data_IF_392858784104
#
_entry.id   IF_392858784104
#
_cell.length_a   1.000
_cell.length_b   1.000
_cell.length_c   1.000
_cell.angle_alpha   90.00
_cell.angle_beta   90.00
_cell.angle_gamma   90.00
#
_symmetry.space_group_name_H-M   'P 1'
#
loop_
_entity.id
_entity.type
_entity.pdbx_description
1 polymer ?
#
# COMPACT_ATOMS: atom_id res chain seq x y z
N UNK A 1 -5.47 -39.07 32.88
CA UNK A 1 -4.46 -38.86 32.41
C UNK A 1 -4.17 -37.99 31.27
N UNK A 2 -4.47 -36.44 31.37
CA UNK A 2 -4.58 -35.40 30.58
C UNK A 2 -3.59 -34.86 30.06
N UNK A 3 -3.21 -34.39 28.89
CA UNK A 3 -1.78 -34.37 28.71
C UNK A 3 -2.04 -32.51 27.83
N UNK A 4 -0.95 -32.34 28.88
CA UNK A 4 -1.14 -30.43 28.93
C UNK A 4 -0.37 -30.31 27.66
N UNK A 5 -1.38 -29.26 26.64
CA UNK A 5 -0.47 -28.83 25.57
C UNK A 5 -0.03 -27.14 25.54
N UNK A 6 0.85 -27.21 25.63
CA UNK A 6 2.30 -25.94 25.88
C UNK A 6 1.05 -24.47 24.68
N UNK A 7 0.62 -23.82 25.41
CA UNK A 7 0.22 -22.69 25.35
C UNK A 7 1.45 -21.65 24.53
N UNK A 8 1.87 -21.59 23.11
CA UNK A 8 2.60 -20.40 22.45
C UNK A 8 1.61 -19.18 22.33
N UNK A 9 2.19 -18.90 23.42
CA UNK A 9 0.92 -16.87 22.92
C UNK A 9 2.28 -16.22 21.87
N UNK A 10 1.19 -15.71 21.16
CA UNK A 10 1.56 -15.11 19.87
C UNK A 10 1.25 -13.52 20.92
N UNK A 11 2.59 -12.65 20.86
CA UNK A 11 2.40 -11.58 21.25
C UNK A 11 1.25 -10.38 20.83
N UNK A 12 0.57 -9.41 21.72
CA UNK A 12 0.05 -8.43 21.04
C UNK A 12 0.45 -7.44 20.41
N UNK A 13 0.54 -6.93 19.14
CA UNK A 13 1.25 -6.09 18.78
C UNK A 13 1.50 -6.07 16.85
N UNK A 14 1.77 -7.11 16.34
CA UNK A 14 2.15 -7.19 14.46
C UNK A 14 0.36 -7.35 14.07
N UNK A 15 0.32 -6.66 13.25
CA UNK A 15 -1.31 -6.63 12.15
C UNK A 15 -1.08 -8.23 11.99
N UNK A 16 -2.97 -8.58 11.69
CA UNK A 16 -3.17 -9.82 11.36
C UNK A 16 -2.28 -10.42 10.33
N UNK A 17 -1.92 -11.66 10.73
CA UNK A 17 -1.20 -12.15 9.12
C UNK A 17 -1.94 -12.53 7.88
N UNK A 18 -1.99 -11.64 7.18
CA UNK A 18 -2.35 -11.69 5.73
C UNK A 18 -2.34 -13.37 5.05
N UNK A 19 -3.63 -14.29 5.12
CA UNK A 19 -4.01 -15.37 4.98
C UNK A 19 -4.11 -15.42 3.52
N UNK A 20 -2.85 -15.54 2.71
CA UNK A 20 -2.89 -15.87 1.19
C UNK A 20 -3.87 -17.23 1.30
N UNK A 21 -4.54 -17.34 0.37
CA UNK A 21 -5.44 -18.63 0.01
C UNK A 21 -4.06 -18.97 -1.04
N UNK A 22 -3.26 -19.57 -0.53
CA UNK A 22 -2.45 -20.37 -1.61
C UNK A 22 -0.76 -20.33 -0.87
N UNK A 23 -0.28 -21.69 0.13
CA UNK A 23 1.38 -21.96 -0.10
C UNK A 23 1.66 -21.90 -1.70
N UNK A 24 1.66 -20.79 -2.00
CA UNK A 24 2.61 -20.82 -3.52
C UNK A 24 4.20 -20.93 -3.11
N UNK A 25 4.66 -22.37 -3.61
CA UNK A 25 6.18 -22.29 -3.78
C UNK A 25 6.73 -21.01 -4.48
N UNK A 26 7.60 -20.61 -3.97
CA UNK A 26 8.92 -19.32 -4.41
C UNK A 26 8.69 -20.08 -6.39
N UNK A 27 7.67 -20.41 -7.49
CA UNK A 27 7.76 -20.32 -8.86
C UNK A 27 8.81 -19.14 -9.86
N UNK A 28 9.03 -18.01 -8.75
CA UNK A 28 9.79 -16.99 -9.32
C UNK A 28 8.51 -16.56 -10.15
N UNK A 29 6.92 -16.22 -10.07
CA UNK A 29 5.98 -15.91 -10.62
C UNK A 29 5.26 -15.09 -9.37
N UNK A 30 4.83 -13.77 -9.56
CA UNK A 30 4.20 -13.11 -8.88
C UNK A 30 2.57 -13.69 -8.82
N UNK A 31 1.78 -13.73 -7.74
CA UNK A 31 0.77 -13.82 -7.33
C UNK A 31 -0.03 -13.10 -8.63
N UNK A 32 -0.72 -13.86 -8.57
CA UNK A 32 -2.00 -13.06 -10.25
C UNK A 32 -3.09 -12.26 -9.60
N UNK A 33 -3.60 -12.58 -8.21
CA UNK A 33 -4.42 -11.96 -7.81
C UNK A 33 -4.15 -11.56 -6.27
N UNK A 34 -4.00 -10.48 -6.07
CA UNK A 34 -3.77 -9.83 -4.52
C UNK A 34 -5.23 -8.81 -4.26
N UNK A 35 -5.27 -8.46 -3.02
CA UNK A 35 -5.92 -8.10 -2.70
C UNK A 35 -5.69 -7.10 -1.53
N UNK A 36 -5.52 -5.74 -2.09
CA UNK A 36 -4.94 -4.83 -1.22
C UNK A 36 -5.74 -4.81 0.58
N UNK A 37 -4.68 -4.87 1.63
CA UNK A 37 -4.70 -4.35 3.29
C UNK A 37 -5.80 -3.11 3.03
N UNK A 38 -6.93 -3.46 4.13
CA UNK A 38 -7.60 -2.98 4.14
C UNK A 38 -8.03 -2.76 5.52
N UNK A 39 -7.78 -1.49 6.49
CA UNK A 39 -7.91 -1.14 7.50
C UNK A 39 -8.96 -1.52 8.63
N UNK A 40 -9.16 -1.83 9.82
CA UNK A 40 -10.20 -2.08 11.00
C UNK A 40 -10.40 -0.38 10.82
N UNK A 41 -12.11 0.10 10.95
CA UNK A 41 -12.28 1.48 12.27
C UNK A 41 -11.83 1.48 13.35
N UNK A 42 -10.87 2.84 13.73
CA UNK A 42 -10.52 3.14 14.87
C UNK A 42 -11.49 3.75 16.15
N UNK A 43 -11.31 4.26 17.31
CA UNK A 43 -12.15 4.89 17.88
C UNK A 43 -11.74 6.53 17.81
N UNK A 44 -10.08 6.20 17.28
CA UNK A 44 -9.90 7.77 17.53
C UNK A 44 -8.42 7.65 16.84
N UNK A 45 -7.52 8.91 17.03
CA UNK A 45 -6.50 8.83 17.14
C UNK A 45 -5.55 8.55 18.45
N UNK A 46 -4.79 8.06 18.50
CA UNK A 46 -3.32 7.70 19.93
C UNK A 46 -2.26 7.89 19.56
N UNK A 47 -1.65 7.36 20.85
CA UNK A 47 -0.04 7.34 20.63
C UNK A 47 0.23 6.23 21.36
N UNK A 48 1.24 5.54 20.64
CA UNK A 48 1.94 4.29 20.75
C UNK A 48 2.79 3.74 20.05
N UNK A 49 4.12 3.67 20.46
CA UNK A 49 5.49 3.30 19.91
C UNK A 49 5.37 2.30 18.94
N UNK A 50 4.62 1.14 19.48
CA UNK A 50 4.42 0.15 18.23
C UNK A 50 3.98 0.11 17.29
N UNK A 51 3.15 1.23 17.10
CA UNK A 51 2.36 1.34 16.10
C UNK A 51 3.41 2.63 15.04
N UNK A 52 3.39 2.19 13.51
CA UNK A 52 3.49 3.50 12.54
C UNK A 52 2.19 4.33 12.20
N UNK A 53 2.40 5.50 12.11
CA UNK A 53 0.79 5.89 11.73
C UNK A 53 1.32 6.69 10.53
N UNK A 54 0.32 6.58 9.21
CA UNK A 54 0.60 6.84 8.05
C UNK A 54 -0.52 8.29 8.06
N UNK A 55 -0.66 9.04 7.30
CA UNK A 55 -2.28 9.79 6.32
C UNK A 55 -2.43 8.96 5.79
N UNK A 56 -3.82 8.35 5.73
CA UNK A 56 -4.83 7.64 5.29
C UNK A 56 -5.09 8.97 4.17
N UNK A 57 -4.74 8.13 2.51
CA UNK A 57 -5.22 9.06 2.09
C UNK A 57 -6.23 8.51 1.13
N UNK A 58 -7.08 9.64 0.28
CA UNK A 58 -8.34 8.83 0.01
C UNK A 58 -8.34 9.03 -1.63
N UNK A 59 -8.10 7.79 -1.82
CA UNK A 59 -7.77 6.60 -3.02
C UNK A 59 -8.22 5.21 -3.05
N UNK A 60 -7.54 5.02 -4.33
CA UNK A 60 -8.39 3.33 -4.23
C UNK A 60 -7.39 2.30 -3.54
N UNK A 61 -7.44 1.72 -2.76
CA UNK A 61 -6.50 1.01 -2.31
C UNK A 61 -6.05 -0.11 -3.72
N UNK A 62 -4.82 -0.33 -3.68
CA UNK A 62 -3.94 -1.25 -5.23
C UNK A 62 -2.95 -1.58 -5.09
N UNK A 63 -3.17 -2.47 -5.57
CA UNK A 63 -1.45 -3.38 -5.21
C UNK A 63 -0.91 -3.14 -6.69
N UNK A 64 0.27 -2.86 -6.91
CA UNK A 64 1.46 -2.96 -7.77
C UNK A 64 2.21 -4.16 -7.77
N UNK A 65 1.96 -4.57 -8.64
CA UNK A 65 3.04 -5.25 -9.61
C UNK A 65 3.80 -5.37 -10.41
N UNK A 66 5.18 -5.54 -10.04
CA UNK A 66 6.60 -5.63 -11.17
C UNK A 66 6.81 -6.64 -11.56
N UNK A 67 7.10 -7.04 -12.70
CA UNK A 67 7.59 -8.39 -13.24
C UNK A 67 8.32 -8.40 -14.42
N UNK A 68 9.33 -8.70 -14.87
CA UNK A 68 9.91 -8.36 -16.42
C UNK A 68 9.90 -7.03 -16.81
N UNK A 69 9.73 -6.12 -15.92
CA UNK A 69 9.41 -4.50 -16.40
C UNK A 69 8.31 -3.92 -16.96
N UNK A 70 7.67 -4.62 -16.42
CA UNK A 70 6.14 -4.02 -16.44
C UNK A 70 5.41 -4.24 -15.42
N UNK A 71 4.39 -3.21 -15.17
CA UNK A 71 3.49 -2.82 -14.14
C UNK A 71 2.66 -3.48 -14.35
N UNK A 72 1.88 -3.96 -13.37
CA UNK A 72 0.35 -4.68 -13.30
C UNK A 72 -0.57 -3.54 -12.01
N UNK A 73 -1.44 -2.99 -11.80
CA UNK A 73 -2.13 -2.43 -10.39
C UNK A 73 -3.33 -2.99 -10.89
N UNK A 74 -3.69 -3.35 -9.54
CA UNK A 74 -5.05 -4.33 -9.00
C UNK A 74 -5.81 -3.85 -8.04
N UNK A 75 -6.34 -3.40 -8.27
CA UNK A 75 -7.81 -2.52 -7.29
C UNK A 75 -8.12 -3.41 -6.62
N UNK A 76 -9.38 -2.79 -5.14
CA UNK A 76 -9.69 -4.54 -4.50
C UNK A 76 -10.96 -4.59 -5.24
N UNK A 77 -11.44 -4.22 -6.24
CA UNK A 77 -12.11 -5.19 -7.23
C UNK A 77 -11.62 -6.27 -8.15
N UNK A 78 -9.91 -6.30 -7.80
CA UNK A 78 -9.39 -6.94 -9.13
C UNK A 78 -9.22 -6.70 -10.48
N UNK A 79 -10.19 -5.41 -10.24
CA UNK A 79 -9.30 -4.60 -11.79
C UNK A 79 -8.16 -4.06 -12.31
N UNK A 80 -7.99 -4.20 -13.69
CA UNK A 80 -6.59 -3.56 -13.61
C UNK A 80 -6.73 -2.25 -14.22
N UNK A 81 -6.59 -0.83 -13.80
CA UNK A 81 -6.73 -0.02 -14.43
C UNK A 81 -5.18 1.10 -14.74
N UNK A 82 -4.52 -0.08 -15.24
CA UNK A 82 -3.62 1.01 -16.00
C UNK A 82 -3.21 0.84 -17.62
N UNK A 83 -4.37 0.65 -17.72
CA UNK A 83 -5.37 1.20 -19.40
C UNK A 83 -5.93 2.65 -19.21
N UNK A 84 -6.28 2.96 -17.86
CA UNK A 84 -7.09 4.12 -17.45
C UNK A 84 -6.26 4.96 -17.22
N UNK A 85 -4.97 4.66 -16.65
CA UNK A 85 -3.84 5.34 -16.28
C UNK A 85 -2.34 4.89 -16.64
N UNK A 86 -2.42 5.46 -18.54
CA UNK A 86 -1.34 4.73 -18.33
C UNK A 86 0.38 5.86 -18.26
N UNK A 87 0.10 6.30 -17.43
CA UNK A 87 1.06 7.51 -16.87
C UNK A 87 1.86 6.59 -15.91
N UNK A 88 1.15 6.10 -15.60
CA UNK A 88 1.69 5.25 -14.20
C UNK A 88 2.36 4.02 -14.27
N UNK A 89 2.50 3.32 -16.14
CA UNK A 89 3.69 2.85 -16.21
C UNK A 89 5.04 3.42 -15.78
N UNK A 90 5.30 4.58 -15.78
CA UNK A 90 6.50 4.85 -15.24
C UNK A 90 7.12 3.99 -13.74
N UNK A 91 6.20 4.20 -12.91
CA UNK A 91 6.43 3.14 -11.82
C UNK A 91 7.89 1.67 -11.89
N UNK A 92 7.40 1.28 -12.95
CA UNK A 92 8.34 -0.10 -13.46
C UNK A 92 9.99 0.50 -13.12
N UNK A 93 10.40 1.74 -13.85
CA UNK A 93 11.43 1.98 -13.84
C UNK A 93 12.00 2.82 -12.59
N UNK A 94 11.16 3.32 -11.80
CA UNK A 94 11.30 3.73 -10.49
C UNK A 94 11.80 2.72 -9.00
N UNK A 95 11.30 1.49 -9.33
CA UNK A 95 11.81 0.04 -8.24
C UNK A 95 12.56 -0.27 -9.31
N UNK A 96 13.71 -0.67 -7.96
CA UNK A 96 15.10 -1.07 -8.16
C UNK A 96 14.77 -2.76 -8.01
N UNK A 97 14.78 -3.72 -9.09
CA UNK A 97 14.47 -4.68 -8.96
C UNK A 97 13.27 -5.43 -10.04
N UNK A 98 13.55 -6.90 -9.59
CA UNK A 98 12.57 -7.33 -10.15
C UNK A 98 11.68 -8.23 -9.45
N UNK A 99 10.12 -8.65 -9.89
CA UNK A 99 9.50 -9.71 -8.93
C UNK A 99 9.18 -8.68 -7.57
N UNK A 100 8.50 -7.49 -7.61
CA UNK A 100 8.16 -6.98 -6.69
C UNK A 100 6.54 -6.67 -6.48
N UNK A 101 5.93 -6.51 -5.40
CA UNK A 101 5.14 -6.09 -4.79
C UNK A 101 4.55 -5.02 -3.62
N UNK A 102 3.91 -4.30 -4.40
CA UNK A 102 3.75 -3.25 -3.69
C UNK A 102 2.37 -2.99 -3.25
N UNK A 103 1.86 -2.65 -1.51
CA UNK A 103 0.69 -2.28 -1.51
C UNK A 103 0.36 -0.33 -0.99
N UNK A 104 -0.89 -0.14 -1.67
CA UNK A 104 -0.53 1.23 -1.70
C UNK A 104 -1.98 2.08 -2.04
N UNK A 105 -2.22 3.23 -2.55
CA UNK A 105 -3.36 4.11 -2.90
C UNK A 105 -3.15 4.62 -4.13
N UNK A 106 -4.13 4.43 -5.12
CA UNK A 106 -3.96 4.66 -6.33
C UNK A 106 -4.92 6.40 -5.56
N UNK A 107 -4.40 7.36 -6.24
CA UNK A 107 -4.83 8.72 -6.49
C UNK A 107 -5.01 9.55 -7.95
N UNK A 108 -5.84 10.36 -7.82
CA UNK A 108 -6.32 11.45 -8.71
C UNK A 108 -5.64 13.08 -7.70
N UNK A 109 -4.77 13.68 -8.36
CA UNK A 109 -4.75 14.92 -7.57
C UNK A 109 -5.19 16.18 -8.88
N UNK A 110 -6.06 17.07 -8.28
CA UNK A 110 -6.16 18.04 -9.06
C UNK A 110 -5.04 18.91 -9.52
N UNK A 111 -5.89 19.98 -10.33
CA UNK A 111 -4.37 21.18 -10.65
C UNK A 111 -3.62 21.82 -9.29
N UNK A 112 -3.91 21.59 -7.83
CA UNK A 112 -3.34 22.51 -6.57
C UNK A 112 -2.85 21.12 -6.00
N UNK A 113 -3.03 19.82 -6.44
CA UNK A 113 -2.20 18.44 -6.55
C UNK A 113 -3.02 18.60 -4.88
N UNK A 114 -4.32 18.30 -4.81
CA UNK A 114 -5.07 17.63 -3.80
C UNK A 114 -5.82 16.41 -4.40
N UNK A 115 -5.90 15.26 -3.51
CA UNK A 115 -6.78 14.04 -3.68
C UNK A 115 -7.65 14.45 -4.17
N UNK A 116 -8.35 13.85 -5.52
CA UNK A 116 -9.85 14.66 -5.61
C UNK A 116 -10.70 13.25 -5.82
N UNK A 117 -10.86 12.53 -4.99
CA UNK A 117 -12.23 11.06 -5.34
C UNK A 117 -12.60 11.12 -6.08
N UNK A 118 -13.59 12.53 -6.42
CA UNK A 118 -14.02 12.60 -7.66
C UNK A 118 -14.07 12.54 -8.94
N UNK A 119 -12.56 12.79 -9.24
CA UNK A 119 -12.19 12.86 -10.66
C UNK A 119 -11.26 11.45 -10.63
N UNK A 120 -10.75 10.69 -9.61
CA UNK A 120 -10.56 9.29 -9.68
C UNK A 120 -11.99 8.29 -9.94
N UNK A 121 -13.36 8.68 -9.04
CA UNK A 121 -14.31 7.83 -9.65
C UNK A 121 -14.90 7.75 -11.07
N UNK A 122 -14.76 9.52 -11.36
CA UNK A 122 -14.67 9.61 -12.83
C UNK A 122 -13.72 8.97 -13.88
N UNK A 123 -12.54 8.97 -13.37
CA UNK A 123 -11.62 8.29 -14.62
C UNK A 123 -11.19 6.78 -14.86
N UNK A 124 -11.55 6.45 -13.24
CA UNK A 124 -12.08 4.88 -13.37
C UNK A 124 -13.37 4.01 -14.14
N UNK A 125 -14.66 5.07 -14.15
CA UNK A 125 -15.78 4.35 -14.95
C UNK A 125 -15.70 5.02 -16.37
N UNK A 126 -14.94 5.67 -16.44
CA UNK A 126 -14.69 6.13 -17.90
C UNK A 126 -13.32 6.52 -18.24
N UNK A 127 -12.70 5.77 -19.14
CA UNK A 127 -11.45 5.25 -19.88
C UNK A 127 -10.88 6.69 -20.55
N UNK A 128 -11.83 7.61 -21.18
CA UNK A 128 -11.79 8.72 -21.66
C UNK A 128 -12.00 9.87 -21.13
N UNK A 129 -12.18 9.91 -20.20
CA UNK A 129 -12.49 11.25 -19.06
C UNK A 129 -10.77 11.74 -18.52
N UNK A 130 -10.26 12.33 -18.63
CA UNK A 130 -9.41 13.18 -18.57
C UNK A 130 -9.15 14.07 -17.38
N UNK A 131 -7.88 14.57 -17.18
CA UNK A 131 -7.68 15.52 -16.27
C UNK A 131 -7.28 15.21 -15.28
N UNK A 132 -6.61 16.28 -14.12
CA UNK A 132 -5.71 15.44 -13.12
C UNK A 132 -4.66 15.11 -13.13
N UNK A 133 -3.84 14.34 -12.03
CA UNK A 133 -2.37 13.28 -12.74
C UNK A 133 -2.66 12.67 -11.67
N UNK A 134 -2.51 11.37 -12.35
CA UNK A 134 -2.45 10.19 -11.54
C UNK A 134 -1.40 9.96 -10.32
N UNK A 135 -1.16 9.41 -9.34
CA UNK A 135 -0.55 9.24 -8.23
C UNK A 135 -0.54 7.97 -7.69
N UNK A 136 0.54 7.60 -7.42
CA UNK A 136 0.41 6.16 -6.63
C UNK A 136 1.26 6.06 -4.98
N UNK A 137 0.59 6.55 -3.92
CA UNK A 137 1.69 6.37 -2.90
C UNK A 137 1.72 4.94 -1.89
N UNK A 138 2.84 4.08 -2.25
CA UNK A 138 3.69 3.29 -1.62
C UNK A 138 3.42 3.01 -0.11
N UNK A 139 2.89 2.00 0.42
CA UNK A 139 2.71 2.13 1.65
C UNK A 139 3.36 0.65 2.08
N UNK A 140 3.05 -0.07 1.75
CA UNK A 140 4.37 -1.48 1.81
C UNK A 140 4.62 -2.35 0.71
N UNK A 141 5.74 -3.18 1.18
CA UNK A 141 6.57 -4.06 -0.09
C UNK A 141 6.23 -5.39 0.70
N UNK A 142 5.19 -6.39 -0.10
CA UNK A 142 4.84 -7.70 0.50
C UNK A 142 5.96 -8.97 -0.72
N UNK A 143 6.29 -8.44 -2.13
CA UNK A 143 7.23 -9.25 -2.87
C UNK A 143 8.49 -8.47 -2.91
N UNK A 144 9.74 -8.89 -2.57
CA UNK A 144 10.81 -8.73 -3.62
C UNK A 144 11.78 -9.81 -4.42
N UNK A 145 12.51 -9.59 -5.28
CA UNK A 145 12.80 -10.58 -5.83
C UNK A 145 12.32 -12.03 -6.72
N UNK A 146 10.96 -12.04 -6.65
CA UNK A 146 9.86 -13.31 -6.79
C UNK A 146 10.05 -13.64 -5.31
N UNK A 147 10.45 -12.98 -4.09
CA UNK A 147 9.75 -13.88 -2.85
C UNK A 147 9.07 -13.15 -1.82
N UNK A 148 8.03 -13.55 -1.34
CA UNK A 148 7.59 -13.07 -0.51
C UNK A 148 7.68 -12.57 0.66
N UNK A 149 7.73 -11.47 1.24
CA UNK A 149 7.90 -10.35 2.87
C UNK A 149 6.79 -10.68 3.77
N UNK A 150 5.72 -11.24 3.34
CA UNK A 150 4.25 -10.73 4.39
C UNK A 150 5.07 -11.70 5.38
N UNK A 151 5.60 -12.74 5.87
CA UNK A 151 5.81 -13.33 7.00
C UNK A 151 6.83 -12.43 7.72
N UNK A 152 7.47 -11.36 7.25
CA UNK A 152 8.20 -10.56 7.73
C UNK A 152 7.72 -9.17 8.69
N UNK A 153 8.62 -8.78 9.82
CA UNK A 153 7.63 -7.57 10.77
C UNK A 153 7.89 -6.26 9.58
N UNK A 154 6.30 -5.65 9.78
CA UNK A 154 5.73 -4.61 8.94
C UNK A 154 7.19 -3.32 8.84
N UNK A 155 7.97 -3.73 9.66
CA UNK A 155 9.02 -2.27 9.99
C UNK A 155 10.38 -2.54 8.99
N UNK A 156 10.87 -3.95 8.47
CA UNK A 156 11.02 -4.70 7.85
C UNK A 156 10.88 -4.37 6.37
N UNK A 157 9.58 -4.38 6.20
CA UNK A 157 8.71 -4.35 5.06
C UNK A 157 8.92 -3.20 4.54
N UNK A 158 9.07 -2.12 5.41
CA UNK A 158 9.00 -1.01 5.04
C UNK A 158 10.10 0.20 4.99
N UNK A 159 11.35 -0.66 5.89
CA UNK A 159 12.79 -0.31 5.58
C UNK A 159 13.34 -0.69 3.82
N UNK A 160 12.82 -1.80 3.24
CA UNK A 160 13.01 -2.63 2.48
C UNK A 160 12.53 -1.54 1.27
N UNK A 161 11.19 -1.21 1.60
CA UNK A 161 10.77 -0.33 0.48
C UNK A 161 10.94 1.33 -0.04
N UNK A 162 11.77 1.41 0.98
CA UNK A 162 12.41 2.57 0.97
C UNK A 162 13.93 2.30 -0.09
N UNK A 163 14.53 1.58 0.74
CA UNK A 163 15.48 1.04 -0.09
C UNK A 163 15.68 0.83 -2.03
N UNK A 164 14.35 0.18 -2.19
CA UNK A 164 13.62 -0.10 -3.20
C UNK A 164 13.09 0.64 -4.05
N UNK A 165 12.26 1.86 -3.86
CA UNK A 165 11.39 2.52 -4.50
C UNK A 165 12.33 3.67 -4.35
N UNK A 166 12.97 4.31 -5.49
CA UNK A 166 13.68 5.63 -6.01
C UNK A 166 12.23 6.94 -5.85
N UNK A 167 12.71 7.89 -5.32
CA UNK A 167 11.44 9.22 -5.21
C UNK A 167 10.77 9.32 -6.51
N UNK A 168 9.91 9.31 -6.65
CA UNK A 168 9.29 9.98 -8.10
C UNK A 168 8.32 10.93 -7.83
N UNK A 169 8.00 11.87 -9.12
CA UNK A 169 6.77 12.61 -9.16
C UNK A 169 4.82 11.73 -8.93
N UNK A 170 5.23 10.45 -9.98
CA UNK A 170 4.02 9.76 -9.71
C UNK A 170 3.65 8.56 -8.49
N UNK A 171 4.64 8.12 -8.00
CA UNK A 171 4.86 7.57 -7.41
C UNK A 171 5.91 7.80 -5.84
N UNK A 172 5.47 8.01 -4.73
CA UNK A 172 6.42 7.80 -3.29
C UNK A 172 5.55 7.18 -2.39
N UNK A 173 6.88 6.74 -1.99
CA UNK A 173 6.36 5.60 -0.25
C UNK A 173 5.63 6.90 0.22
N UNK A 174 4.74 6.46 0.66
CA UNK A 174 3.97 7.17 1.88
C UNK A 174 5.05 7.21 3.47
N UNK A 175 4.59 8.51 4.26
CA UNK A 175 5.74 9.49 5.16
C UNK A 175 4.76 9.11 6.06
N UNK A 176 5.46 8.89 7.00
CA UNK A 176 4.32 8.58 8.77
C UNK A 176 5.29 9.19 10.24
N UNK A 177 4.83 8.96 11.25
CA UNK A 177 5.28 8.64 12.34
C UNK A 177 5.30 7.59 13.41
N UNK A 178 6.85 7.33 13.84
CA UNK A 178 6.38 6.23 14.82
C UNK A 178 5.86 6.49 16.77
N UNK A 179 4.97 5.86 17.16
CA UNK A 179 4.18 6.60 17.84
C UNK A 179 3.47 7.92 18.37
N UNK A 180 3.35 8.25 17.03
CA UNK A 180 2.89 9.63 17.30
C UNK A 180 1.74 10.02 16.27
N UNK A 181 0.35 9.23 16.66
CA UNK A 181 -0.40 9.32 15.88
C UNK A 181 -1.16 10.49 16.04
N UNK A 182 -1.59 10.74 17.28
CA UNK A 182 -2.35 12.13 17.94
C UNK A 182 -1.34 13.44 16.71
N UNK A 183 -0.06 13.28 17.06
CA UNK A 183 0.71 14.95 15.88
C UNK A 183 0.28 14.53 14.85
N UNK A 184 0.19 13.28 14.25
CA UNK A 184 0.10 12.86 12.75
C UNK A 184 -1.38 13.38 12.47
N UNK A 185 -2.47 13.05 13.27
CA UNK A 185 -3.94 13.62 12.87
C UNK A 185 -4.13 14.97 13.19
N UNK A 186 -3.63 15.32 13.46
CA UNK A 186 -3.52 17.53 13.76
C UNK A 186 -2.95 17.60 12.35
N UNK A 187 -1.35 17.61 12.02
CA UNK A 187 -0.86 17.27 10.58
C UNK A 187 -1.48 17.37 9.73
N UNK A 188 -2.05 16.15 9.42
CA UNK A 188 -3.22 16.48 8.02
C UNK A 188 -4.31 16.92 8.33
N UNK A 189 -5.03 17.18 9.12
CA UNK A 189 -6.06 18.04 9.47
C UNK A 189 -6.05 19.39 8.26
N UNK A 190 -4.46 19.71 9.26
CA UNK A 190 -4.03 21.26 8.35
C UNK A 190 -4.06 21.23 6.99
N UNK A 191 -4.12 19.59 6.21
CA UNK A 191 -3.88 19.69 5.28
C UNK A 191 -5.32 19.04 4.18
N UNK A 192 -6.22 19.28 5.15
CA UNK A 192 -7.89 18.83 4.98
C UNK A 192 -7.77 17.37 4.60
N UNK A 193 -6.63 16.36 4.87
CA UNK A 193 -7.36 15.01 5.29
C UNK A 193 -8.11 15.08 6.81
N UNK A 194 -8.83 14.01 6.77
CA UNK A 194 -9.56 13.35 8.42
C UNK A 194 -9.13 12.30 9.11
N UNK A 195 -8.38 11.33 8.25
CA UNK A 195 -8.16 10.04 8.68
C UNK A 195 -6.34 9.77 8.55
N UNK A 196 -6.21 9.23 9.54
CA UNK A 196 -4.62 8.09 9.35
C UNK A 196 -4.99 6.51 9.94
N UNK A 197 -3.88 5.85 9.50
CA UNK A 197 -3.92 4.62 9.25
C UNK A 197 -2.66 4.23 10.72
N UNK A 198 -2.86 2.99 11.12
CA UNK A 198 -1.69 3.08 12.41
C UNK A 198 -1.27 0.92 12.34
#
# INVERSE_FOLDING_TARGET
>A
MAREAGSGHAGPGEQLSLVLDGRQEATGQLPRRLLPMIPAMGEGPFDDERYFFEPWWPGAPTIASIEGGHLRLQTEHLADPLATFPELGVIAEQVDGDGVVVDGTLLVLDAEGRPDTELLRLRLSDPQAGGGEAAFVASDLLWLGGSPLIDRPFSERRERLGDVLRDGRLCVASRGLRGEGIMLAEAVASMGLTEISA
#
